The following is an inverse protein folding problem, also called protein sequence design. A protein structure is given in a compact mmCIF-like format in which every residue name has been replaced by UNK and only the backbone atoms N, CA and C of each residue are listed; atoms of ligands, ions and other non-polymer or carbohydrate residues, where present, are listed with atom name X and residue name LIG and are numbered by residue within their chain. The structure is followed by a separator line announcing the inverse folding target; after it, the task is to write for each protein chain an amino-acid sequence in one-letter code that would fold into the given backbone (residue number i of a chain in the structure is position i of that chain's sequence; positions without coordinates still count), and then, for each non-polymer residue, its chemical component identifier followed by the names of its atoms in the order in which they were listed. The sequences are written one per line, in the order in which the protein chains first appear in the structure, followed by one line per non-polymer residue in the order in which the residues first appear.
data_IF_781812468449
#
_entry.id   IF_781812468449
#
_cell.length_a   1.000
_cell.length_b   1.000
_cell.length_c   1.000
_cell.angle_alpha   90.00
_cell.angle_beta   90.00
_cell.angle_gamma   90.00
#
_symmetry.space_group_name_H-M   'P 1'
#
loop_
_entity.id
_entity.type
_entity.pdbx_description
1 polymer ?
#
# COMPACT_ATOMS: atom_id res chain seq x y z
N UNK A 1 31.61 14.06 -4.82
CA UNK A 1 29.83 13.93 -5.07
C UNK A 1 30.07 12.58 -4.11
N UNK A 2 29.16 12.77 -3.32
CA UNK A 2 28.29 11.04 -2.38
C UNK A 2 27.44 10.50 -3.27
N UNK A 3 27.89 9.42 -3.90
CA UNK A 3 26.84 8.42 -4.32
C UNK A 3 25.48 7.89 -3.45
N UNK A 4 24.54 8.57 -3.48
CA UNK A 4 23.06 8.55 -2.59
C UNK A 4 22.65 6.76 -3.07
N UNK A 5 23.01 5.93 -2.03
CA UNK A 5 22.19 4.91 -2.24
C UNK A 5 21.26 5.11 -2.21
N UNK A 6 20.31 4.88 -3.27
CA UNK A 6 18.85 4.49 -2.40
C UNK A 6 18.76 2.99 -2.62
N UNK A 7 17.74 2.58 -1.64
CA UNK A 7 17.04 1.34 -1.88
C UNK A 7 16.24 0.88 -2.31
N UNK A 8 16.08 -0.07 -3.18
CA UNK A 8 15.78 -0.55 -4.26
C UNK A 8 14.31 -1.48 -3.67
N UNK A 9 13.47 -1.09 -2.57
CA UNK A 9 12.54 -1.83 -2.31
C UNK A 9 11.48 -1.35 -2.96
N UNK A 10 10.53 -2.34 -3.67
CA UNK A 10 9.38 -1.78 -3.53
C UNK A 10 8.37 -1.53 -2.87
N UNK A 11 8.13 -0.57 -2.52
CA UNK A 11 6.86 -0.22 -1.45
C UNK A 11 5.50 -0.58 -2.43
N UNK A 12 4.44 -1.26 -1.50
CA UNK A 12 3.16 -2.00 -2.32
C UNK A 12 2.29 -1.35 -0.80
N UNK A 13 1.25 -0.59 -1.08
CA UNK A 13 0.64 -0.34 -0.55
C UNK A 13 -0.76 -1.16 0.13
N UNK A 14 -0.96 -1.82 1.23
CA UNK A 14 -2.26 -2.82 1.47
C UNK A 14 -2.74 -2.38 2.47
N UNK A 15 -2.67 -0.82 3.17
CA UNK A 15 -3.21 -0.26 4.41
C UNK A 15 -4.37 0.31 4.31
N UNK A 16 -5.16 -0.34 5.61
CA UNK A 16 -6.82 0.03 5.97
C UNK A 16 -7.65 -1.00 4.72
N UNK A 17 -7.27 -1.61 3.59
CA UNK A 17 -7.62 -2.26 2.98
C UNK A 17 -8.56 -3.81 3.59
N UNK A 18 -10.17 -3.97 3.49
CA UNK A 18 -10.18 -5.30 4.18
C UNK A 18 -9.77 -6.71 3.71
N UNK A 19 -9.22 -6.93 4.33
CA UNK A 19 -8.51 -8.75 4.29
C UNK A 19 -9.69 -9.71 2.92
N UNK A 20 -8.78 -9.62 2.03
CA UNK A 20 -9.30 -10.55 1.06
C UNK A 20 -9.13 -11.70 0.69
N UNK A 21 -10.25 -13.02 1.13
CA UNK A 21 -9.65 -14.29 0.86
C UNK A 21 -10.98 -15.01 -0.12
N UNK A 22 -11.05 -16.23 -0.55
CA UNK A 22 -11.86 -16.65 -1.34
C UNK A 22 -12.79 -17.36 -0.07
N UNK A 23 -12.77 -17.56 0.56
CA UNK A 23 -13.75 -17.92 1.79
C UNK A 23 -14.63 -16.67 2.15
N UNK A 24 -13.90 -15.38 2.73
CA UNK A 24 -14.79 -13.92 2.52
C UNK A 24 -15.24 -13.97 1.82
N UNK A 25 -14.79 -13.88 0.06
CA UNK A 25 -15.77 -13.79 -0.87
C UNK A 25 -16.97 -14.68 -0.78
N UNK A 26 -16.95 -15.71 -0.71
CA UNK A 26 -18.08 -17.30 -0.73
C UNK A 26 -18.88 -16.67 0.02
N UNK A 27 -18.45 -16.51 1.89
CA UNK A 27 -19.28 -16.19 2.50
C UNK A 27 -20.26 -14.73 2.50
N UNK A 28 -19.70 -13.82 1.68
CA UNK A 28 -20.29 -12.69 1.29
C UNK A 28 -21.10 -13.11 0.74
N UNK A 29 -21.21 -13.79 -0.53
CA UNK A 29 -22.81 -14.20 -1.75
C UNK A 29 -23.61 -14.72 -0.51
N UNK A 30 -23.43 -15.87 0.09
CA UNK A 30 -24.69 -16.29 0.51
C UNK A 30 -24.71 -15.87 2.08
N UNK A 31 -24.07 -14.83 2.45
CA UNK A 31 -24.87 -14.32 3.90
C UNK A 31 -24.49 -15.19 5.34
N UNK A 32 -23.56 -16.38 5.46
CA UNK A 32 -23.64 -16.77 6.16
C UNK A 32 -23.23 -16.71 7.57
N UNK A 33 -22.81 -15.48 7.74
CA UNK A 33 -22.23 -14.71 8.77
C UNK A 33 -22.13 -13.08 8.79
N UNK A 34 -23.12 -12.78 8.31
CA UNK A 34 -22.89 -11.03 8.31
C UNK A 34 -21.98 -10.12 7.54
N UNK A 35 -21.36 -9.51 8.47
CA UNK A 35 -20.14 -8.59 7.89
C UNK A 35 -18.80 -9.25 8.24
N UNK A 36 -18.15 -10.01 6.66
CA UNK A 36 -16.86 -9.97 6.43
C UNK A 36 -15.74 -9.18 6.16
N UNK A 37 -16.20 -7.97 6.80
CA UNK A 37 -15.18 -7.05 6.51
C UNK A 37 -14.45 -6.32 7.03
N UNK A 38 -13.42 -7.58 8.33
CA UNK A 38 -12.66 -7.04 9.23
C UNK A 38 -11.22 -5.94 8.28
N UNK A 39 -11.57 -4.98 8.88
CA UNK A 39 -10.61 -4.17 8.19
C UNK A 39 -9.37 -3.89 9.21
N UNK A 40 -8.44 -4.04 8.73
CA UNK A 40 -6.67 -3.72 9.39
C UNK A 40 -6.83 -2.40 9.81
N UNK A 41 -7.30 -1.90 10.97
CA UNK A 41 -7.31 -1.06 11.35
C UNK A 41 -6.13 -0.79 12.59
N UNK A 42 -5.63 0.33 12.43
CA UNK A 42 -4.82 0.80 13.38
C UNK A 42 -5.05 0.91 14.71
N UNK A 43 -4.17 1.31 15.41
CA UNK A 43 -4.29 1.35 17.11
C UNK A 43 -5.06 2.03 17.45
N UNK A 44 -4.76 3.41 16.61
CA UNK A 44 -5.69 4.61 16.77
C UNK A 44 -6.10 5.53 15.02
N UNK A 45 -6.61 6.01 14.92
CA UNK A 45 -7.14 6.64 14.07
C UNK A 45 -6.20 7.99 13.50
N UNK A 46 -5.66 8.60 14.09
CA UNK A 46 -4.39 9.35 14.08
C UNK A 46 -3.01 8.59 13.61
N UNK A 47 -2.85 7.67 14.19
CA UNK A 47 -1.77 6.69 13.75
C UNK A 47 -2.43 6.24 12.22
N UNK A 48 -3.73 5.99 11.92
CA UNK A 48 -4.37 5.41 10.43
C UNK A 48 -3.70 6.47 9.37
N UNK A 49 -4.42 7.96 9.56
CA UNK A 49 -4.01 9.02 9.02
C UNK A 49 -2.37 9.04 8.71
N UNK A 50 -1.52 9.53 10.01
CA UNK A 50 -0.58 9.77 10.03
C UNK A 50 0.13 8.70 8.72
N UNK A 51 -0.10 7.22 8.57
CA UNK A 51 0.55 5.85 7.98
C UNK A 51 -0.08 5.93 6.73
N UNK A 52 -1.76 6.40 6.17
CA UNK A 52 -1.91 6.71 5.26
C UNK A 52 -1.16 7.74 4.22
N UNK A 53 -1.01 9.05 4.63
CA UNK A 53 -0.70 9.74 4.06
C UNK A 53 1.39 9.87 3.97
N UNK A 54 2.01 9.17 4.72
CA UNK A 54 3.40 8.45 4.70
C UNK A 54 3.16 7.63 3.52
N UNK A 55 2.30 6.77 3.34
CA UNK A 55 2.43 5.68 2.08
C UNK A 55 2.05 6.72 0.85
N UNK A 56 1.11 7.45 0.54
CA UNK A 56 0.71 8.27 -0.54
C UNK A 56 2.20 8.90 -0.97
N UNK A 57 2.96 9.78 -0.40
CA UNK A 57 4.13 10.00 -0.88
C UNK A 57 5.29 9.47 -0.91
N UNK A 58 5.61 7.62 -0.12
CA UNK A 58 6.21 6.86 -0.30
C UNK A 58 6.11 6.44 -2.01
N UNK A 59 4.62 6.30 -2.11
CA UNK A 59 4.18 5.86 -3.63
C UNK A 59 4.98 6.83 -4.71
N UNK A 60 4.51 8.30 -4.79
CA UNK A 60 4.81 9.13 -5.19
C UNK A 60 6.78 9.29 -5.83
N UNK A 61 6.78 9.39 -4.73
CA UNK A 61 8.70 9.15 -4.42
C UNK A 61 8.93 7.97 -5.40
N UNK A 62 8.84 6.74 -5.29
CA UNK A 62 9.15 5.24 -5.98
C UNK A 62 8.55 5.85 -7.02
N UNK A 63 7.46 5.84 -7.73
CA UNK A 63 7.24 6.34 -9.22
C UNK A 63 8.16 7.51 -10.06
N UNK A 64 8.27 8.60 -9.18
CA UNK A 64 9.09 9.76 -9.67
C UNK A 64 11.17 8.81 -10.12
N UNK A 65 11.01 8.18 -9.21
CA UNK A 65 12.26 7.13 -9.46
C UNK A 65 12.10 6.28 -10.54
N UNK A 66 11.13 5.66 -10.50
CA UNK A 66 10.86 4.18 -11.66
C UNK A 66 11.10 5.14 -12.83
N UNK A 67 10.62 6.99 -12.83
CA UNK A 67 10.52 7.37 -14.41
C UNK A 67 11.85 7.93 -14.87
N UNK A 68 12.33 8.44 -13.47
CA UNK A 68 13.86 9.01 -13.76
C UNK A 68 14.54 8.32 -14.56
N UNK A 69 15.09 6.55 -13.71
CA UNK A 69 15.53 5.40 -14.48
C UNK A 69 15.70 5.32 -15.17
N UNK A 70 13.80 5.27 -16.06
CA UNK A 70 13.67 4.92 -17.08
C UNK A 70 14.12 5.81 -18.30
N UNK A 71 14.60 7.22 -17.97
CA UNK A 71 14.68 8.32 -18.73
C UNK A 71 15.86 8.07 -18.84
N UNK A 72 16.90 7.91 -18.14
CA UNK A 72 18.56 7.79 -17.53
C UNK A 72 18.53 6.43 -18.94
N UNK A 73 17.95 5.75 -18.75
CA UNK A 73 18.08 4.59 -19.29
C UNK A 73 17.92 4.14 -21.00
N UNK A 74 17.53 5.25 -21.41
CA UNK A 74 16.65 5.79 -23.01
C UNK A 74 17.76 6.40 -23.63
N UNK A 75 18.91 6.82 -22.70
CA UNK A 75 20.25 7.68 -23.21
C UNK A 75 21.10 6.73 -22.74
#
# INVERSE_FOLDING_TARGET
MKKVRFNNRKVKTSYLLPRRNFIVGMGSIFNLRGSYFDYDTSVTEKIADRRAIENDWEMIGQDLRNAKQKLESCY
#
